data_IF_792387798733
#
_entry.id   IF_792387798733
#
_cell.length_a   1.000
_cell.length_b   1.000
_cell.length_c   1.000
_cell.angle_alpha   90.00
_cell.angle_beta   90.00
_cell.angle_gamma   90.00
#
_symmetry.space_group_name_H-M   'P 1'
#
loop_
_entity.id
_entity.type
_entity.pdbx_description
1 polymer ?
#
# COMPACT_ATOMS: atom_id res chain seq x y z
N UNK A 1 12.98 -41.81 -30.89
CA UNK A 1 12.60 -41.02 -30.41
C UNK A 1 12.47 -40.84 -28.84
N UNK A 2 12.79 -39.95 -27.69
CA UNK A 2 12.22 -40.02 -26.88
C UNK A 2 11.12 -39.05 -25.88
N UNK A 3 10.17 -39.45 -25.52
CA UNK A 3 9.05 -38.92 -24.45
C UNK A 3 8.96 -37.62 -24.32
N UNK A 4 7.71 -37.21 -24.31
CA UNK A 4 7.18 -35.96 -24.43
C UNK A 4 7.17 -35.61 -23.25
N UNK A 5 7.84 -34.42 -22.86
CA UNK A 5 7.16 -33.65 -21.62
C UNK A 5 5.99 -33.02 -21.61
N UNK A 6 5.06 -33.63 -20.64
CA UNK A 6 4.09 -33.31 -20.65
C UNK A 6 4.07 -32.37 -19.40
N UNK A 7 4.05 -30.81 -20.25
CA UNK A 7 3.98 -29.31 -19.12
C UNK A 7 2.10 -29.71 -18.56
N UNK A 8 2.86 -29.74 -17.34
CA UNK A 8 1.60 -29.49 -16.27
C UNK A 8 0.79 -28.50 -16.60
N UNK A 9 -0.16 -28.41 -17.12
CA UNK A 9 -1.12 -26.85 -17.37
C UNK A 9 -1.16 -25.97 -16.08
N UNK A 10 -0.96 -25.00 -16.18
CA UNK A 10 -0.72 -23.86 -15.19
C UNK A 10 -2.28 -23.81 -14.24
N UNK A 11 -1.64 -24.06 -12.96
CA UNK A 11 -3.30 -24.33 -12.22
C UNK A 11 -3.36 -22.85 -12.28
N UNK A 12 -4.79 -22.37 -12.09
CA UNK A 12 -5.38 -21.23 -11.99
C UNK A 12 -4.59 -20.66 -10.31
N UNK A 13 -4.05 -19.10 -10.87
CA UNK A 13 -3.87 -18.55 -9.41
C UNK A 13 -4.33 -18.40 -8.02
N UNK A 14 -5.94 -18.43 -8.49
CA UNK A 14 -6.84 -18.92 -7.41
C UNK A 14 -6.82 -19.90 -6.92
N UNK A 15 -6.85 -21.52 -7.68
CA UNK A 15 -6.24 -22.46 -6.91
C UNK A 15 -5.12 -22.73 -6.26
N UNK A 16 -4.01 -22.11 -6.68
CA UNK A 16 -2.69 -21.81 -6.06
C UNK A 16 -2.86 -21.73 -4.86
N UNK A 17 -3.86 -20.33 -4.26
CA UNK A 17 -4.00 -20.10 -3.14
C UNK A 17 -4.54 -21.12 -2.29
N UNK A 18 -5.61 -21.90 -3.05
CA UNK A 18 -6.24 -22.36 -2.38
C UNK A 18 -5.73 -24.15 -1.87
N UNK A 19 -5.06 -24.68 -2.73
CA UNK A 19 -3.78 -26.14 -2.99
C UNK A 19 -3.02 -25.93 -1.94
N UNK A 20 -2.30 -25.13 -1.10
CA UNK A 20 -1.32 -24.82 -0.37
C UNK A 20 -1.30 -24.73 0.70
N UNK A 21 -2.57 -25.29 1.08
CA UNK A 21 -2.69 -24.98 2.62
C UNK A 21 -2.36 -25.97 3.04
N UNK A 22 -1.33 -26.18 3.79
CA UNK A 22 -0.74 -26.93 5.14
C UNK A 22 0.01 -25.93 5.81
N UNK A 23 -1.07 -24.94 6.20
CA UNK A 23 -0.29 -23.58 7.20
C UNK A 23 0.52 -24.23 8.23
N UNK A 24 2.06 -23.84 8.54
CA UNK A 24 2.26 -23.92 9.81
C UNK A 24 1.80 -23.62 11.46
N UNK A 25 2.16 -23.98 12.47
CA UNK A 25 1.05 -23.53 13.18
C UNK A 25 1.14 -22.11 13.77
N UNK A 26 0.54 -21.67 14.19
CA UNK A 26 0.45 -19.75 14.35
C UNK A 26 -0.30 -19.01 13.45
N UNK A 27 -0.38 -19.67 12.17
CA UNK A 27 -1.12 -19.08 11.22
C UNK A 27 -2.27 -17.78 11.45
N UNK A 28 -3.63 -18.90 12.14
CA UNK A 28 -4.56 -17.44 12.99
C UNK A 28 -3.80 -16.53 13.81
N UNK A 29 -2.97 -17.15 14.67
CA UNK A 29 -2.07 -15.86 15.99
C UNK A 29 -2.02 -14.40 15.03
N UNK A 30 -1.05 -14.79 13.66
CA UNK A 30 -0.78 -13.91 12.65
C UNK A 30 -1.75 -13.31 12.05
N UNK A 31 -2.65 -13.90 11.66
CA UNK A 31 -3.83 -13.44 11.14
C UNK A 31 -4.55 -12.18 12.03
N UNK A 32 -4.54 -12.22 13.53
CA UNK A 32 -5.11 -11.86 14.33
C UNK A 32 -4.23 -10.73 14.55
N UNK A 33 -2.79 -11.13 14.92
CA UNK A 33 -1.91 -9.35 15.19
C UNK A 33 -1.86 -8.89 13.94
N UNK A 34 -2.29 -8.80 13.12
CA UNK A 34 -2.24 -8.12 11.39
C UNK A 34 -3.34 -7.44 11.47
N UNK A 35 -4.45 -8.09 11.86
CA UNK A 35 -5.79 -7.39 11.97
C UNK A 35 -6.05 -6.41 13.09
N UNK A 36 -5.22 -6.83 14.20
CA UNK A 36 -4.88 -5.79 15.26
C UNK A 36 -4.45 -4.72 14.99
N UNK A 37 -3.38 -4.79 14.27
CA UNK A 37 -2.34 -3.83 14.00
C UNK A 37 -3.01 -3.12 13.42
N UNK A 38 -3.86 -3.52 12.20
CA UNK A 38 -4.53 -2.54 10.80
C UNK A 38 -5.39 -1.68 11.65
N UNK A 39 -6.52 -2.46 12.03
CA UNK A 39 -7.70 -1.57 13.21
C UNK A 39 -6.91 -0.56 14.17
N UNK A 40 -5.63 -1.27 14.62
CA UNK A 40 -4.75 0.37 16.07
C UNK A 40 -4.30 1.51 15.00
N UNK A 41 -4.14 1.41 13.55
CA UNK A 41 -3.43 1.40 12.99
C UNK A 41 -4.55 2.96 12.69
N UNK A 42 -5.82 2.68 12.23
CA UNK A 42 -7.04 3.11 11.67
C UNK A 42 -7.54 4.13 13.23
N UNK A 43 -7.70 3.55 14.15
CA UNK A 43 -8.50 4.23 15.37
C UNK A 43 -7.04 4.78 15.70
N UNK A 44 -5.77 4.77 15.78
CA UNK A 44 -4.72 6.25 16.16
C UNK A 44 -5.07 7.27 14.99
N UNK A 45 -5.09 6.81 13.50
CA UNK A 45 -5.26 8.00 12.55
C UNK A 45 -6.24 8.53 12.83
N UNK A 46 -7.83 7.72 12.50
CA UNK A 46 -8.89 8.68 13.06
C UNK A 46 -8.74 9.28 14.65
N UNK A 47 -8.20 8.72 15.88
CA UNK A 47 -7.94 9.31 16.75
C UNK A 47 -7.09 10.84 17.09
N UNK A 48 -5.70 10.80 15.83
CA UNK A 48 -5.61 11.75 16.10
C UNK A 48 -5.94 13.06 15.18
N UNK A 49 -6.70 12.97 14.43
CA UNK A 49 -7.47 13.30 13.30
C UNK A 49 -8.23 14.30 13.92
N UNK A 50 -8.95 13.51 15.50
CA UNK A 50 -10.19 14.02 15.81
C UNK A 50 -9.93 15.17 17.27
N UNK A 51 -8.59 14.84 17.06
CA UNK A 51 -7.99 15.52 18.63
C UNK A 51 -7.12 16.38 18.32
N UNK A 52 -5.87 16.29 17.29
CA UNK A 52 -5.45 17.71 16.63
C UNK A 52 -5.86 18.47 15.28
N UNK A 53 -6.83 17.77 14.55
CA UNK A 53 -7.55 18.44 13.57
C UNK A 53 -6.15 18.13 11.92
N UNK A 54 -6.25 18.57 11.03
CA UNK A 54 -5.25 18.97 9.93
C UNK A 54 -4.09 19.20 10.38
N UNK A 55 -3.01 18.47 9.97
CA UNK A 55 -1.70 18.67 9.90
C UNK A 55 -1.07 20.18 9.37
N UNK A 56 -0.42 20.91 9.88
CA UNK A 56 0.17 22.18 9.32
C UNK A 56 0.53 22.28 8.43
N UNK A 57 0.04 23.63 7.77
CA UNK A 57 -0.20 23.58 6.15
C UNK A 57 1.80 23.41 5.82
N UNK A 58 2.63 23.66 6.54
CA UNK A 58 3.83 23.90 6.03
C UNK A 58 4.52 22.61 6.69
N UNK A 59 3.92 21.41 6.97
CA UNK A 59 4.20 20.16 7.50
C UNK A 59 5.31 19.79 6.34
N UNK A 60 5.07 19.86 4.93
CA UNK A 60 5.72 18.92 4.15
C UNK A 60 7.64 19.84 4.36
N UNK A 61 7.10 20.82 4.83
CA UNK A 61 8.88 21.79 5.13
C UNK A 61 9.27 21.83 5.86
N UNK A 62 8.82 20.49 7.13
CA UNK A 62 9.49 20.52 8.43
C UNK A 62 10.16 18.94 8.00
N UNK A 63 11.42 19.24 9.23
CA UNK A 63 12.50 18.13 8.74
C UNK A 63 11.98 17.03 9.90
N UNK A 64 11.27 17.49 11.36
CA UNK A 64 10.75 16.94 12.07
C UNK A 64 9.18 15.90 11.84
N UNK A 65 8.66 16.28 10.28
CA UNK A 65 7.46 15.75 10.10
C UNK A 65 8.27 14.67 8.87
N UNK A 66 9.20 14.92 8.15
CA UNK A 66 9.70 14.12 7.67
C UNK A 66 10.51 12.51 8.38
N UNK A 67 11.28 12.96 9.97
CA UNK A 67 11.93 12.14 10.55
C UNK A 67 11.00 11.15 11.36
N UNK A 68 9.66 12.02 11.70
CA UNK A 68 8.79 11.25 12.48
C UNK A 68 7.83 10.56 11.97
N UNK A 69 7.50 10.29 10.51
CA UNK A 69 7.43 9.65 9.41
C UNK A 69 7.96 8.68 8.95
N UNK A 70 9.25 9.21 9.09
CA UNK A 70 10.10 7.77 8.66
C UNK A 70 10.27 6.67 9.86
N UNK A 71 10.27 7.28 10.89
CA UNK A 71 10.33 6.11 12.28
C UNK A 71 9.07 5.51 12.43
N UNK A 72 7.78 6.52 12.42
CA UNK A 72 6.45 5.46 12.26
C UNK A 72 6.67 4.24 11.32
N UNK A 73 7.38 4.53 10.10
CA UNK A 73 7.13 3.56 9.03
C UNK A 73 8.52 2.30 9.77
N UNK A 74 9.18 2.79 9.93
CA UNK A 74 10.54 1.60 10.27
C UNK A 74 9.68 0.67 11.36
N UNK A 75 8.68 1.38 12.35
CA UNK A 75 8.21 0.93 13.31
C UNK A 75 7.18 0.23 12.41
N UNK A 76 6.61 0.12 11.98
CA UNK A 76 5.63 -0.13 11.35
C UNK A 76 6.04 -1.66 10.58
N UNK A 77 6.99 -1.58 10.14
CA UNK A 77 7.87 -2.66 9.09
C UNK A 77 8.41 -3.19 9.82
N UNK A 78 9.26 -3.04 11.21
CA UNK A 78 9.68 -3.78 12.24
C UNK A 78 8.37 -4.71 12.55
N UNK A 79 7.44 -3.83 13.03
CA UNK A 79 5.99 -4.99 13.82
C UNK A 79 5.52 -5.89 12.78
N UNK A 80 5.53 -5.70 11.51
CA UNK A 80 5.36 -6.60 10.24
C UNK A 80 6.41 -7.56 10.19
N UNK A 81 7.60 -7.53 10.51
CA UNK A 81 8.58 -8.40 10.50
C UNK A 81 8.35 -9.62 11.79
N UNK A 82 8.27 -9.27 12.71
CA UNK A 82 7.84 -9.29 13.78
C UNK A 82 6.42 -10.62 13.68
N UNK A 83 5.49 -9.43 13.34
CA UNK A 83 4.23 -11.11 12.88
C UNK A 83 4.83 -12.17 11.99
N UNK A 84 5.29 -12.09 10.66
CA UNK A 84 6.04 -12.80 10.07
C UNK A 84 7.23 -13.18 10.27
N UNK A 85 7.65 -13.19 11.96
CA UNK A 85 8.99 -13.81 12.13
C UNK A 85 8.39 -15.69 12.09
N UNK A 86 10.10 -16.22 11.52
CA UNK A 86 10.29 -17.53 11.46
C UNK A 86 9.11 -17.93 10.27
N UNK A 87 9.12 -17.37 9.74
CA UNK A 87 8.51 -17.64 7.67
C UNK A 87 9.68 -16.74 6.69
N UNK A 88 9.68 -17.38 5.95
CA UNK A 88 10.68 -16.98 4.58
C UNK A 88 9.88 -15.54 3.78
N UNK A 89 10.43 -14.71 4.30
CA UNK A 89 10.24 -13.22 4.15
C UNK A 89 9.66 -13.34 2.14
N UNK A 90 10.56 -13.69 1.01
CA UNK A 90 10.23 -13.67 -0.17
C UNK A 90 8.94 -13.99 -0.47
N UNK A 91 8.51 -15.04 0.87
CA UNK A 91 7.10 -15.66 0.56
C UNK A 91 5.58 -14.73 0.95
N UNK A 92 6.26 -14.48 2.30
CA UNK A 92 5.39 -13.71 3.80
C UNK A 92 5.08 -12.23 2.86
N UNK A 93 5.91 -11.83 2.44
CA UNK A 93 6.15 -10.06 1.84
C UNK A 93 5.79 -10.31 0.63
N UNK A 94 5.52 -11.58 -0.27
CA UNK A 94 5.63 -11.83 -2.06
C UNK A 94 6.44 -11.00 -2.22
N UNK A 95 7.72 -10.69 -2.27
CA UNK A 95 9.05 -10.17 -2.93
C UNK A 95 9.16 -11.39 -3.93
N UNK A 96 8.37 -11.28 -4.95
CA UNK A 96 8.82 -12.36 -6.36
C UNK A 96 8.83 -11.67 -7.39
N UNK A 97 9.72 -12.05 -8.06
CA UNK A 97 9.10 -11.14 -9.23
C UNK A 97 8.28 -11.58 -10.34
N UNK A 98 7.73 -10.67 -11.02
CA UNK A 98 6.30 -11.04 -11.89
C UNK A 98 6.70 -12.25 -12.74
N UNK A 99 5.91 -12.83 -13.05
CA UNK A 99 6.33 -13.96 -14.43
C UNK A 99 6.63 -13.48 -15.25
N UNK A 100 6.01 -12.28 -15.51
CA UNK A 100 6.63 -11.21 -17.29
C UNK A 100 6.65 -10.07 -16.75
N UNK A 101 7.28 -9.43 -16.32
CA UNK A 101 7.80 -8.12 -16.59
C UNK A 101 6.75 -7.14 -17.65
N UNK A 102 6.79 -7.59 -18.77
CA UNK A 102 5.99 -6.47 -19.89
C UNK A 102 4.60 -6.21 -19.40
N UNK A 103 4.27 -7.53 -18.80
CA UNK A 103 2.54 -7.52 -18.46
C UNK A 103 2.71 -6.76 -17.25
N UNK A 104 3.36 -7.12 -16.57
CA UNK A 104 3.38 -6.46 -14.80
C UNK A 104 3.51 -4.60 -15.50
N UNK A 105 4.13 -4.37 -16.39
CA UNK A 105 4.41 -3.05 -16.50
C UNK A 105 3.19 -2.21 -17.15
N UNK A 106 2.78 -3.39 -18.08
CA UNK A 106 1.57 -2.97 -18.67
C UNK A 106 0.10 -2.80 -17.53
N UNK A 107 0.20 -3.65 -16.93
CA UNK A 107 -1.08 -3.66 -15.64
C UNK A 107 -0.87 -2.58 -14.58
N UNK A 108 0.77 -2.35 -14.45
CA UNK A 108 0.72 -1.30 -13.36
C UNK A 108 0.69 0.20 -14.26
N UNK A 109 1.11 0.25 -15.25
CA UNK A 109 0.53 1.70 -16.09
C UNK A 109 -1.05 1.55 -16.09
N UNK A 110 -1.46 0.48 -16.33
CA UNK A 110 -3.03 0.80 -16.70
C UNK A 110 -4.03 0.96 -14.77
N UNK A 111 -3.00 0.28 -13.95
CA UNK A 111 -3.77 1.11 -12.53
C UNK A 111 -3.18 1.98 -12.01
N UNK A 112 -2.25 2.39 -12.78
CA UNK A 112 -1.89 3.86 -12.29
C UNK A 112 -2.91 5.51 -12.95
N UNK A 113 -3.25 4.66 -14.40
CA UNK A 113 -4.34 5.59 -14.77
C UNK A 113 -5.46 5.13 -14.43
N UNK A 114 -5.67 4.49 -13.81
CA UNK A 114 -7.23 3.86 -13.40
C UNK A 114 -7.13 4.90 -11.96
N UNK A 115 -6.02 4.60 -10.70
CA UNK A 115 -5.96 5.26 -9.80
C UNK A 115 -5.67 6.92 -10.39
N UNK A 116 -5.31 7.76 -11.08
CA UNK A 116 -4.96 9.06 -11.21
C UNK A 116 -6.67 9.21 -11.56
N UNK A 117 -7.37 9.03 -12.54
CA UNK A 117 -8.42 9.42 -12.94
C UNK A 117 -10.11 9.02 -12.47
N UNK A 118 -9.88 7.83 -11.54
CA UNK A 118 -10.87 7.09 -10.72
C UNK A 118 -10.63 8.00 -9.19
N UNK A 119 -9.55 7.61 -8.68
CA UNK A 119 -9.26 8.39 -6.74
C UNK A 119 -9.35 10.02 -7.49
N UNK A 120 -8.57 10.52 -8.52
CA UNK A 120 -9.63 11.95 -8.62
C UNK A 120 -10.52 12.54 -8.95
N UNK A 121 -11.43 11.67 -9.79
CA UNK A 121 -13.11 12.12 -9.86
C UNK A 121 -13.39 12.22 -8.14
N UNK A 122 -13.32 10.87 -7.94
CA UNK A 122 -14.00 11.06 -6.38
C UNK A 122 -13.39 12.13 -4.87
N UNK A 123 -12.09 12.24 -5.18
CA UNK A 123 -12.06 13.42 -4.47
C UNK A 123 -12.60 14.73 -5.10
N UNK A 124 -12.35 15.08 -6.16
CA UNK A 124 -13.20 16.53 -6.92
C UNK A 124 -14.65 15.85 -6.79
N UNK A 125 -15.27 14.88 -6.77
CA UNK A 125 -16.71 14.91 -6.27
C UNK A 125 -17.24 14.89 -4.85
N UNK A 126 -16.57 14.66 -4.05
CA UNK A 126 -16.44 14.62 -2.71
C UNK A 126 -15.98 15.77 -2.09
N UNK A 127 -15.19 16.73 -2.51
CA UNK A 127 -14.28 18.05 -2.47
C UNK A 127 -13.32 17.72 -1.41
N UNK A 128 -12.52 16.60 -1.59
CA UNK A 128 -12.27 16.42 -0.29
C UNK A 128 -10.32 16.21 -0.78
N UNK A 129 -10.52 17.51 -1.51
CA UNK A 129 -8.81 17.72 -2.05
C UNK A 129 -7.62 18.09 -1.20
N UNK A 130 -8.70 19.14 0.39
CA UNK A 130 -7.35 19.56 1.04
C UNK A 130 -7.27 18.55 2.55
N UNK A 131 -8.21 17.28 2.62
CA UNK A 131 -8.35 16.94 3.48
C UNK A 131 -7.43 15.73 4.09
N UNK A 132 -6.46 15.81 3.05
CA UNK A 132 -4.98 15.23 3.49
C UNK A 132 -3.95 16.18 3.91
N UNK A 133 -4.46 17.21 3.79
CA UNK A 133 -3.17 18.34 4.25
C UNK A 133 -1.94 17.84 3.92
N UNK A 134 -1.65 17.64 2.99
CA UNK A 134 -0.44 17.38 1.86
C UNK A 134 0.11 18.42 0.72
N UNK A 135 -0.73 19.41 0.12
CA UNK A 135 -0.82 20.27 -0.30
C UNK A 135 -0.26 21.76 0.30
N UNK A 136 0.95 21.91 0.09
CA UNK A 136 1.23 23.45 0.08
C UNK A 136 0.88 24.17 -0.67
N UNK A 137 0.52 25.59 0.35
CA UNK A 137 -0.49 26.90 -0.70
C UNK A 137 0.82 27.36 -1.35
N UNK A 138 1.83 27.33 -1.17
CA UNK A 138 2.84 27.89 -2.03
C UNK A 138 4.39 27.20 -2.57
N UNK A 139 5.26 26.76 -3.55
CA UNK A 139 6.22 26.48 -3.63
C UNK A 139 7.60 27.19 -2.98
N UNK A 140 8.28 26.94 -1.64
CA UNK A 140 9.44 27.46 -1.68
C UNK A 140 10.63 26.83 -1.36
N UNK A 141 11.35 27.47 -2.25
CA UNK A 141 13.06 27.25 -2.66
C UNK A 141 13.86 26.88 -1.34
N UNK A 142 13.77 28.04 -0.25
CA UNK A 142 14.70 28.24 0.42
C UNK A 142 14.33 26.47 1.42
N UNK A 143 13.27 25.72 1.17
CA UNK A 143 12.72 24.67 2.15
C UNK A 143 12.87 23.49 1.48
N UNK A 144 14.18 23.68 0.40
CA UNK A 144 14.00 22.54 -0.29
C UNK A 144 14.17 21.36 0.06
N UNK A 145 15.36 21.09 0.94
CA UNK A 145 15.82 20.08 2.35
C UNK A 145 15.15 19.53 2.90
N UNK A 146 14.25 20.13 3.80
CA UNK A 146 12.89 19.39 4.22
C UNK A 146 11.82 19.04 3.19
N UNK A 147 11.76 19.87 2.55
CA UNK A 147 10.89 19.15 1.18
C UNK A 147 11.08 18.09 1.17
N UNK A 148 12.43 18.11 0.26
CA UNK A 148 12.65 16.42 -0.55
C UNK A 148 13.15 15.16 0.61
N UNK A 149 12.99 15.67 1.90
CA UNK A 149 13.08 15.24 2.81
C UNK A 149 12.11 14.08 3.04
N UNK A 150 10.55 15.01 3.15
CA UNK A 150 9.13 14.65 2.94
C UNK A 150 8.74 14.16 1.60
N UNK A 151 9.71 14.12 0.61
CA UNK A 151 9.21 13.49 -0.69
C UNK A 151 9.96 12.09 -0.61
N UNK A 152 11.07 11.91 0.08
CA UNK A 152 11.65 10.74 0.49
C UNK A 152 10.50 10.04 1.50
N UNK A 153 9.94 10.55 2.35
CA UNK A 153 9.03 9.82 3.23
C UNK A 153 8.14 9.17 2.64
N UNK A 154 7.78 10.00 2.13
CA UNK A 154 5.74 10.25 1.32
C UNK A 154 6.01 9.27 0.58
N UNK A 155 6.56 9.53 -0.72
CA UNK A 155 6.85 8.65 -1.98
C UNK A 155 7.46 7.69 -2.37
N UNK A 156 8.70 7.58 -1.41
CA UNK A 156 9.70 6.82 -1.21
C UNK A 156 9.15 5.39 -0.41
N UNK A 157 9.24 5.84 1.20
CA UNK A 157 9.59 5.11 2.56
C UNK A 157 8.18 4.68 2.88
N UNK A 158 7.07 5.21 2.63
CA UNK A 158 5.71 5.05 3.20
C UNK A 158 4.95 4.12 2.40
N UNK A 159 4.89 4.30 0.78
CA UNK A 159 4.62 3.48 -0.56
C UNK A 159 5.28 1.83 -0.02
N UNK A 160 6.47 1.84 -0.24
CA UNK A 160 7.02 0.68 0.02
C UNK A 160 6.65 0.08 1.72
N UNK A 161 6.46 0.54 3.12
CA UNK A 161 6.37 0.00 3.86
C UNK A 161 4.48 -0.60 3.70
N UNK A 162 3.70 0.81 3.29
CA UNK A 162 2.84 0.23 3.25
C UNK A 162 2.06 -0.95 2.30
N UNK A 163 2.64 -1.17 0.98
CA UNK A 163 2.46 -2.43 0.26
C UNK A 163 3.02 -3.41 0.54
N UNK A 164 4.23 -3.63 1.38
CA UNK A 164 4.69 -4.99 1.95
C UNK A 164 3.54 -5.06 3.51
N UNK A 165 3.08 -4.05 3.90
CA UNK A 165 2.38 -4.21 5.55
C UNK A 165 0.95 -4.93 4.31
N UNK A 166 -0.08 -4.30 3.72
CA UNK A 166 -0.98 -4.63 2.49
C UNK A 166 -1.12 -5.72 1.94
N UNK A 167 0.02 -5.46 1.33
CA UNK A 167 -0.04 -6.30 -0.03
C UNK A 167 0.64 -7.36 -0.17
N UNK A 168 1.88 -7.63 0.97
CA UNK A 168 2.61 -8.52 1.10
C UNK A 168 2.22 -9.08 2.49
N UNK A 169 2.44 -9.01 3.46
CA UNK A 169 1.92 -9.89 4.78
C UNK A 169 -0.07 -9.67 4.80
N UNK A 170 -0.60 -8.95 4.64
CA UNK A 170 -1.63 -9.06 4.51
C UNK A 170 -2.77 -9.44 3.47
N UNK A 171 -2.53 -9.48 1.83
CA UNK A 171 -2.37 -10.33 0.92
C UNK A 171 -2.35 -12.03 1.47
N UNK A 172 -1.41 -11.90 1.81
CA UNK A 172 -0.72 -13.48 1.93
C UNK A 172 -1.40 -13.83 3.47
N UNK A 173 -1.92 -13.29 4.22
CA UNK A 173 -2.50 -13.29 5.90
C UNK A 173 -4.06 -13.97 5.47
N UNK A 174 -4.65 -13.48 4.61
CA UNK A 174 -5.77 -12.89 4.48
C UNK A 174 -6.30 -14.30 3.06
N UNK A 175 -4.99 -14.83 2.07
CA UNK A 175 -5.49 -15.68 1.07
C UNK A 175 -6.13 -17.19 1.66
N UNK A 176 -6.25 -17.13 2.82
CA UNK A 176 -6.58 -18.28 3.26
C UNK A 176 -8.88 -18.56 3.58
N UNK A 177 -8.46 -17.66 3.09
CA UNK A 177 -10.39 -16.85 3.38
C UNK A 177 -10.77 -16.50 1.73
N UNK A 178 -9.93 -17.00 0.91
CA UNK A 178 -10.38 -16.59 -0.41
C UNK A 178 -9.65 -15.29 -1.14
N UNK A 179 -9.37 -15.29 -2.04
CA UNK A 179 -8.78 -14.01 -3.12
C UNK A 179 -9.51 -12.74 -2.75
N UNK A 180 -11.18 -13.19 -2.80
CA UNK A 180 -12.03 -11.58 -2.55
C UNK A 180 -11.28 -11.02 -1.59
N UNK A 181 -11.93 -11.97 -0.35
CA UNK A 181 -11.85 -11.31 1.50
C UNK A 181 -10.36 -10.63 1.30
N UNK A 182 -8.96 -11.41 0.63
CA UNK A 182 -8.15 -10.39 0.80
C UNK A 182 -7.89 -9.42 -0.04
N UNK A 183 -8.48 -8.93 -1.21
CA UNK A 183 -8.44 -8.21 -1.60
C UNK A 183 -9.28 -6.81 -0.93
N UNK A 184 -10.69 -6.85 -0.64
CA UNK A 184 -11.31 -5.99 0.00
C UNK A 184 -10.72 -5.38 1.35
N UNK A 185 -10.44 -6.49 2.33
CA UNK A 185 -10.04 -6.47 3.69
C UNK A 185 -9.34 -5.53 3.62
N UNK A 186 -7.57 -5.67 2.72
CA UNK A 186 -6.27 -4.86 2.99
C UNK A 186 -6.61 -3.95 2.19
N UNK A 187 -8.16 -3.74 0.64
CA UNK A 187 -8.02 -2.42 0.04
C UNK A 187 -8.61 -1.34 1.76
N UNK A 188 -9.33 -1.70 2.58
CA UNK A 188 -10.48 -1.07 3.49
C UNK A 188 -9.09 -1.06 4.43
N UNK A 189 -9.00 -1.30 4.84
CA UNK A 189 -7.65 -1.38 5.78
C UNK A 189 -6.71 -0.04 5.73
N UNK A 190 -6.06 -0.59 4.13
CA UNK A 190 -4.98 0.88 3.66
C UNK A 190 -6.23 2.36 4.01
N UNK A 191 -7.08 2.28 3.19
CA UNK A 191 -8.50 3.40 3.07
C UNK A 191 -8.29 4.08 4.53
N UNK A 192 -8.65 2.88 5.66
CA UNK A 192 -8.70 3.20 6.76
C UNK A 192 -7.98 3.96 7.92
N UNK A 193 -6.49 3.26 7.49
CA UNK A 193 -5.39 3.46 7.95
C UNK A 193 -4.84 5.13 7.50
N UNK A 194 -5.65 5.94 6.94
CA UNK A 194 -5.25 7.40 6.62
C UNK A 194 -5.74 8.06 7.58
N UNK A 195 -7.52 8.08 8.13
CA UNK A 195 -8.18 8.53 9.10
C UNK A 195 -8.39 9.49 8.37
N UNK A 196 -9.07 9.50 7.16
CA UNK A 196 -9.41 10.69 6.45
C UNK A 196 -11.18 10.20 6.10
N UNK A 197 -12.14 10.57 6.16
CA UNK A 197 -13.36 10.75 5.70
C UNK A 197 -13.53 11.30 4.51
N UNK A 198 -13.30 12.26 4.30
CA UNK A 198 -14.24 12.54 3.01
C UNK A 198 -13.35 11.85 1.63
N UNK A 199 -11.88 12.03 1.72
CA UNK A 199 -11.06 10.80 0.76
C UNK A 199 -10.73 9.46 0.99
N UNK A 200 -11.51 9.00 2.17
CA UNK A 200 -11.66 7.43 2.66
C UNK A 200 -12.21 6.58 1.15
N UNK A 201 -13.20 6.88 0.63
CA UNK A 201 -14.02 6.25 -1.03
C UNK A 201 -12.74 5.98 -2.06
N UNK A 202 -11.88 7.31 -2.30
CA UNK A 202 -10.96 7.38 -3.20
C UNK A 202 -9.22 6.24 -2.57
N UNK A 203 -9.24 6.60 -1.37
CA UNK A 203 -8.27 5.66 -0.56
C UNK A 203 -8.58 4.05 -0.71
N UNK A 204 -9.87 3.76 -0.49
CA UNK A 204 -10.53 2.21 -0.89
C UNK A 204 -10.20 1.85 -1.93
N UNK A 205 -10.44 2.94 -3.14
CA UNK A 205 -10.49 2.54 -4.62
C UNK A 205 -8.97 2.57 -4.92
N UNK A 206 -8.26 3.36 -4.47
CA UNK A 206 -6.56 3.18 -4.81
C UNK A 206 -6.16 1.36 -4.11
N UNK A 207 -6.90 1.23 -2.99
CA UNK A 207 -6.37 0.11 -1.95
C UNK A 207 -6.50 -1.15 -3.03
N UNK A 208 -7.84 -0.87 -3.64
CA UNK A 208 -8.84 -2.35 -4.48
C UNK A 208 -7.61 -2.46 -5.89
N UNK A 209 -7.35 -1.72 -6.44
CA UNK A 209 -6.84 -1.34 -7.64
C UNK A 209 -4.89 -1.54 -7.80
N UNK A 210 -4.13 -1.37 -6.43
CA UNK A 210 -2.96 -2.04 -5.96
C UNK A 210 -2.89 -3.30 -5.66
N UNK A 211 -4.13 -3.98 -4.58
CA UNK A 211 -4.57 -5.14 -4.31
C UNK A 211 -4.87 -6.19 -5.63
N UNK A 212 -5.66 -5.59 -6.30
CA UNK A 212 -5.69 -6.49 -7.56
C UNK A 212 -4.36 -6.70 -8.84
N UNK A 213 -3.16 -5.33 -8.74
CA UNK A 213 -2.34 -5.41 -9.28
C UNK A 213 -1.30 -6.72 -8.42
N UNK A 214 -1.43 -6.69 -7.02
CA UNK A 214 -0.64 -7.92 -6.43
C UNK A 214 -1.51 -9.35 -6.39
N UNK A 215 -2.59 -9.32 -6.84
CA UNK A 215 -3.41 -10.31 -7.21
C UNK A 215 -2.77 -11.19 -8.58
N UNK A 216 -2.90 -10.24 -9.62
CA UNK A 216 -2.81 -10.46 -11.04
C UNK A 216 -1.39 -10.71 -11.54
N UNK A 217 -0.25 -10.09 -10.49
CA UNK A 217 1.01 -10.30 -10.95
C UNK A 217 1.59 -11.59 -9.93
N UNK A 218 0.59 -11.98 -8.92
CA UNK A 218 1.68 -12.63 -7.60
C UNK A 218 2.65 -11.68 -7.23
N UNK A 219 3.22 -10.30 -6.84
CA UNK A 219 4.52 -9.74 -6.91
C UNK A 219 3.94 -8.32 -6.48
N UNK A 220 4.86 -8.15 -5.38
CA UNK A 220 4.44 -6.50 -4.41
C UNK A 220 4.98 -5.58 -5.21
N UNK A 221 6.08 -5.47 -6.06
CA UNK A 221 6.85 -4.59 -6.75
C UNK A 221 5.55 -3.74 -7.80
N UNK A 222 4.87 -4.53 -8.71
CA UNK A 222 4.16 -3.30 -9.74
C UNK A 222 3.00 -2.45 -8.86
N UNK A 223 2.54 -2.96 -7.23
CA UNK A 223 1.63 -2.19 -6.87
C UNK A 223 2.42 -1.35 -6.02
N UNK A 224 3.64 -1.68 -5.85
CA UNK A 224 5.07 -0.66 -5.06
C UNK A 224 5.42 -0.05 -5.88
N UNK A 225 5.52 0.46 -7.07
CA UNK A 225 6.04 1.38 -8.24
C UNK A 225 4.57 1.98 -8.54
N UNK A 226 3.63 1.34 -8.87
CA UNK A 226 2.30 2.43 -8.83
C UNK A 226 2.23 3.31 -8.05
N UNK A 227 2.41 2.89 -6.85
CA UNK A 227 2.44 3.64 -5.46
C UNK A 227 3.22 4.67 -5.48
N UNK A 228 4.44 4.20 -5.46
CA UNK A 228 6.01 5.13 -5.37
C UNK A 228 5.29 6.17 -6.18
N UNK A 229 4.91 6.21 -7.51
CA UNK A 229 4.72 7.25 -8.74
C UNK A 229 3.71 7.83 -8.46
N UNK A 230 2.46 6.93 -8.29
CA UNK A 230 0.93 8.20 -7.29
C UNK A 230 2.05 9.31 -6.72
N UNK A 231 2.41 8.86 -5.16
CA UNK A 231 3.27 9.90 -4.57
C UNK A 231 3.81 10.78 -5.02
N UNK A 232 4.80 10.55 -6.20
CA UNK A 232 5.60 11.00 -6.30
C UNK A 232 5.24 11.97 -6.81
N UNK A 233 4.00 11.69 -8.22
CA UNK A 233 3.02 12.80 -9.15
C UNK A 233 2.50 13.65 -8.30
N UNK A 234 1.93 13.35 -7.24
CA UNK A 234 1.21 14.14 -6.53
C UNK A 234 1.76 15.29 -5.92
N UNK A 235 2.86 14.86 -5.26
CA UNK A 235 3.76 15.91 -4.62
C UNK A 235 4.47 17.08 -5.34
N UNK A 236 4.85 16.39 -6.60
CA UNK A 236 5.51 17.29 -7.53
C UNK A 236 4.60 18.17 -8.29
N UNK A 237 3.11 17.99 -8.54
CA UNK A 237 1.70 18.43 -9.39
C UNK A 237 1.61 19.60 -7.55
N UNK A 238 1.51 19.09 -6.94
CA UNK A 238 1.29 19.80 -5.48
C UNK A 238 1.96 20.98 -5.55
N UNK A 239 3.28 21.34 -5.92
CA UNK A 239 4.42 22.48 -5.86
C UNK A 239 4.78 23.48 -7.39
N UNK A 240 3.82 22.77 -8.34
CA UNK A 240 4.11 23.24 -9.81
C UNK A 240 3.03 24.10 -10.46
N UNK A 241 1.86 24.08 -9.27
CA UNK A 241 0.81 25.37 -9.86
C UNK A 241 0.73 25.92 -8.81
#
# INVERSE_FOLDING_TARGET
>A
MPAGFYARPPVPQAARMALCWNGPVGWTGRTVAWLLLVAGLAALAYGSRLSEGKPPEDALYRYETAIGGIVIYLILLAVVLWIGRGLPKRDFLALRPPGSWGRALGLALGGYVAIFIGAGLIIVGLDAGDEQGLTPEDWDSSRLGPYAANFVAVALVGPVVEELTYRGAGMTLLGRFGAAVAVVVTALGFGLGHGLVLALPALVFFGLVTALLRLRTDSVYPSMLVHCAFNATSLIVAVAV
#
